data_IF_965101838830
#
_entry.id   IF_965101838830
#
_cell.length_a   1.000
_cell.length_b   1.000
_cell.length_c   1.000
_cell.angle_alpha   90.00
_cell.angle_beta   90.00
_cell.angle_gamma   90.00
#
_symmetry.space_group_name_H-M   'P 1'
#
loop_
_entity.id
_entity.type
_entity.pdbx_description
1 polymer ?
#
# COMPACT_ATOMS: atom_id res chain seq x y z
N UNK A 1 0.07 -6.46 27.19
CA UNK A 1 -0.41 -5.11 26.67
C UNK A 1 -1.89 -4.89 25.92
N UNK A 2 -2.57 -4.35 26.78
CA UNK A 2 -4.08 -4.52 27.20
C UNK A 2 -4.62 -3.48 25.21
N UNK A 3 -5.71 -4.07 24.94
CA UNK A 3 -6.08 -2.78 23.67
C UNK A 3 -5.76 -1.86 23.08
N UNK A 4 -5.91 -0.47 24.59
CA UNK A 4 -5.78 1.02 24.57
C UNK A 4 -4.23 1.03 24.86
N UNK A 5 -3.24 0.28 25.35
CA UNK A 5 -1.67 0.64 25.28
C UNK A 5 -1.77 0.60 24.10
N UNK A 6 -1.91 -0.72 23.43
CA UNK A 6 -1.69 -0.79 21.94
C UNK A 6 -1.61 0.58 20.84
N UNK A 7 -3.59 0.99 21.26
CA UNK A 7 -3.94 2.30 20.43
C UNK A 7 -2.69 3.50 20.64
N UNK A 8 -2.34 4.00 22.06
CA UNK A 8 -1.72 4.48 22.56
C UNK A 8 -0.36 4.47 21.85
N UNK A 9 0.51 3.29 21.82
CA UNK A 9 1.95 3.37 21.67
C UNK A 9 1.93 3.21 20.35
N UNK A 10 1.18 2.71 18.94
CA UNK A 10 1.30 3.10 17.82
C UNK A 10 1.90 4.20 17.56
N UNK A 11 3.05 4.04 16.61
CA UNK A 11 3.44 5.23 15.79
C UNK A 11 3.35 4.79 14.27
N UNK A 12 3.70 6.46 13.58
CA UNK A 12 3.60 6.23 12.50
C UNK A 12 5.47 6.03 11.73
N UNK A 13 5.36 5.33 10.85
CA UNK A 13 6.29 4.59 10.29
C UNK A 13 6.81 4.86 9.01
N UNK A 14 7.78 5.34 8.89
CA UNK A 14 8.61 6.25 7.41
C UNK A 14 9.89 5.20 7.37
N UNK A 15 10.27 4.54 8.04
CA UNK A 15 12.11 3.63 7.59
C UNK A 15 11.66 2.66 7.77
N UNK A 16 11.83 1.63 7.02
CA UNK A 16 11.49 -0.15 6.93
C UNK A 16 12.74 -0.31 6.81
N UNK A 17 13.02 -2.05 7.52
CA UNK A 17 14.13 -2.66 7.47
C UNK A 17 13.88 -3.72 5.51
N UNK A 18 15.27 -3.92 5.24
CA UNK A 18 14.90 -4.38 4.03
C UNK A 18 15.05 -5.77 4.55
N UNK A 19 13.64 -6.22 5.01
CA UNK A 19 13.78 -7.64 5.57
C UNK A 19 12.15 -8.21 5.17
N UNK A 20 11.94 -9.26 4.52
CA UNK A 20 10.69 -9.93 4.29
C UNK A 20 9.63 -10.00 5.81
N UNK A 21 8.52 -9.62 6.11
CA UNK A 21 8.01 -10.29 7.28
C UNK A 21 7.83 -11.83 6.99
N UNK A 22 7.94 -12.56 8.16
CA UNK A 22 7.57 -13.99 7.78
C UNK A 22 6.19 -13.83 7.41
N UNK A 23 5.81 -15.09 6.61
CA UNK A 23 4.61 -15.59 6.51
C UNK A 23 3.98 -15.58 7.21
N UNK A 24 4.01 -16.47 8.68
CA UNK A 24 3.18 -16.49 9.44
C UNK A 24 2.32 -14.73 10.05
N UNK A 25 3.08 -14.19 10.18
CA UNK A 25 2.72 -13.03 10.20
C UNK A 25 2.15 -12.05 9.15
N UNK A 26 2.00 -12.43 8.31
CA UNK A 26 1.44 -11.93 7.16
C UNK A 26 0.30 -12.24 7.27
N UNK A 27 -0.20 -13.58 7.33
CA UNK A 27 -1.25 -13.87 7.76
C UNK A 27 -1.87 -13.67 8.89
N UNK A 28 -1.88 -13.30 10.15
CA UNK A 28 -2.04 -12.55 11.03
C UNK A 28 -2.88 -11.24 10.64
N UNK A 29 -2.15 -10.68 9.90
CA UNK A 29 -2.40 -9.18 9.39
C UNK A 29 -3.73 -9.20 8.84
N UNK A 30 -3.31 -10.27 7.72
CA UNK A 30 -4.72 -10.75 6.57
C UNK A 30 -5.67 -10.83 7.46
N UNK A 31 -5.90 -11.72 8.50
CA UNK A 31 -6.95 -12.07 9.06
C UNK A 31 -7.40 -10.93 9.70
N UNK A 32 -6.74 -10.16 10.13
CA UNK A 32 -6.71 -9.01 10.92
C UNK A 32 -8.03 -7.70 10.41
N UNK A 33 -7.16 -8.00 8.88
CA UNK A 33 -7.93 -7.04 7.75
C UNK A 33 -9.97 -7.49 7.59
N UNK A 34 -9.66 -9.15 7.21
CA UNK A 34 -10.79 -9.61 6.75
C UNK A 34 -12.04 -9.12 7.92
N UNK A 35 -11.57 -9.60 9.20
CA UNK A 35 -12.62 -8.91 10.49
C UNK A 35 -12.60 -7.80 10.90
N UNK A 36 -12.08 -6.92 9.67
CA UNK A 36 -12.82 -5.22 9.94
C UNK A 36 -14.26 -4.85 9.72
N UNK A 37 -14.39 -3.81 10.65
CA UNK A 37 -15.43 -3.29 10.37
C UNK A 37 -16.09 -3.19 8.72
N UNK A 38 -17.20 -3.72 8.40
CA UNK A 38 -17.40 -3.45 6.29
C UNK A 38 -18.91 -2.29 6.46
N UNK A 39 -18.91 -1.69 5.30
CA UNK A 39 -20.02 -0.68 5.45
C UNK A 39 -21.32 -1.99 5.27
N UNK A 40 -22.22 -1.74 5.94
CA UNK A 40 -23.20 -2.82 5.74
C UNK A 40 -23.18 -4.15 5.98
N UNK A 41 -21.94 -4.86 6.48
CA UNK A 41 -22.04 -5.76 6.64
C UNK A 41 -21.42 -6.40 5.10
N UNK A 42 -21.25 -5.42 4.56
CA UNK A 42 -21.06 -6.58 2.65
C UNK A 42 -20.07 -7.13 2.44
N UNK A 43 -19.10 -7.30 3.05
CA UNK A 43 -17.45 -7.96 3.30
C UNK A 43 -17.50 -7.61 1.73
N UNK A 44 -17.32 -6.12 1.09
CA UNK A 44 -16.55 -5.97 0.04
C UNK A 44 -15.34 -5.82 -0.32
N UNK A 45 -14.54 -5.63 0.41
CA UNK A 45 -13.45 -5.88 0.82
C UNK A 45 -12.47 -6.56 0.26
N UNK A 46 -11.41 -6.40 -0.05
CA UNK A 46 -10.42 -7.68 -0.83
C UNK A 46 -8.86 -6.96 -0.17
N UNK A 47 -8.35 -7.78 0.89
CA UNK A 47 -6.86 -7.69 1.47
C UNK A 47 -5.40 -8.50 0.38
N UNK A 48 -4.71 -7.47 0.09
CA UNK A 48 -3.75 -8.21 -0.84
C UNK A 48 -2.49 -7.99 -0.38
N UNK A 49 -1.55 -9.11 0.33
CA UNK A 49 -0.32 -8.56 0.48
C UNK A 49 1.09 -8.74 -0.30
N UNK A 50 1.75 -7.95 -0.95
CA UNK A 50 2.60 -7.73 -1.46
C UNK A 50 3.93 -7.86 -1.22
N UNK A 51 4.69 -9.23 -1.37
CA UNK A 51 5.81 -9.76 -0.54
C UNK A 51 6.96 -8.96 -1.66
N UNK A 52 6.30 -8.71 -2.73
CA UNK A 52 7.45 -8.55 -3.79
C UNK A 52 7.93 -7.69 -3.79
N UNK A 53 9.01 -6.78 -3.36
CA UNK A 53 9.85 -5.61 -2.31
C UNK A 53 9.57 -4.50 -3.78
N UNK A 54 10.18 -5.35 -5.12
CA UNK A 54 10.03 -4.63 -6.34
C UNK A 54 8.94 -3.78 -7.23
N UNK A 55 7.94 -4.84 -6.74
CA UNK A 55 6.30 -4.95 -7.23
C UNK A 55 5.82 -3.47 -6.49
N UNK A 56 6.13 -3.75 -4.91
CA UNK A 56 5.82 -2.96 -3.83
C UNK A 56 6.51 -1.62 -4.52
N UNK A 57 7.87 -1.32 -4.67
CA UNK A 57 8.45 -0.51 -5.37
C UNK A 57 7.43 0.49 -6.74
N UNK A 58 7.19 -0.80 -7.32
CA UNK A 58 6.45 -0.23 -8.43
C UNK A 58 4.87 0.52 -8.06
N UNK A 59 4.44 -0.06 -7.14
CA UNK A 59 3.16 0.42 -6.79
C UNK A 59 2.92 2.03 -5.98
N UNK A 60 4.25 2.04 -5.33
CA UNK A 60 4.66 3.13 -4.47
C UNK A 60 4.92 4.17 -5.57
N UNK A 61 5.71 3.73 -6.23
CA UNK A 61 5.84 5.11 -7.51
C UNK A 61 4.37 5.34 -8.49
N UNK A 62 3.73 4.77 -7.92
CA UNK A 62 2.72 5.10 -8.87
C UNK A 62 1.90 6.06 -7.92
N UNK A 63 1.57 5.51 -6.86
CA UNK A 63 1.08 6.15 -5.64
C UNK A 63 1.64 7.55 -5.31
N UNK A 64 2.90 7.10 -5.58
CA UNK A 64 3.31 8.59 -5.11
C UNK A 64 3.04 10.43 -6.25
N UNK A 65 3.08 9.71 -7.72
CA UNK A 65 2.84 10.35 -8.99
C UNK A 65 1.41 10.59 -8.90
N UNK A 66 0.34 10.36 -8.26
CA UNK A 66 -0.83 10.25 -7.86
C UNK A 66 -1.48 11.29 -6.86
N UNK A 67 -0.59 11.28 -6.35
CA UNK A 67 -0.88 12.00 -4.83
C UNK A 67 0.18 14.06 -5.32
N UNK A 68 0.89 13.68 -6.39
CA UNK A 68 1.76 14.75 -6.65
C UNK A 68 1.31 15.21 -8.09
N UNK A 69 1.32 16.91 -7.89
CA UNK A 69 0.62 18.03 -8.99
C UNK A 69 1.68 17.47 -10.20
N UNK A 70 2.82 17.63 -9.23
CA UNK A 70 4.06 17.65 -10.68
C UNK A 70 4.08 15.90 -11.40
N UNK A 71 3.84 15.05 -10.39
CA UNK A 71 3.84 13.66 -10.82
C UNK A 71 2.27 13.54 -12.15
N UNK A 72 1.05 14.32 -11.93
CA UNK A 72 0.13 13.87 -12.82
C UNK A 72 0.11 14.95 -14.00
N UNK A 73 0.84 16.13 -13.88
CA UNK A 73 1.04 17.11 -15.06
C UNK A 73 2.28 16.58 -16.08
N UNK A 74 1.86 16.33 -17.23
CA UNK A 74 2.32 16.05 -18.17
C UNK A 74 3.19 14.50 -17.73
N UNK A 75 2.15 13.51 -17.91
CA UNK A 75 2.34 11.75 -17.46
C UNK A 75 2.05 11.90 -19.06
N UNK A 76 2.78 12.43 -19.68
CA UNK A 76 3.35 12.10 -21.20
C UNK A 76 4.25 11.34 -21.15
N UNK A 77 3.92 10.01 -21.36
CA UNK A 77 5.10 9.00 -21.87
C UNK A 77 6.20 8.67 -22.91
N UNK A 78 6.66 9.72 -23.65
CA UNK A 78 7.23 9.42 -24.78
C UNK A 78 8.48 8.43 -24.55
N UNK A 79 8.45 7.57 -25.94
CA UNK A 79 9.57 6.61 -25.97
C UNK A 79 11.04 6.84 -25.37
N UNK A 80 11.57 8.14 -24.85
CA UNK A 80 12.50 8.63 -24.43
C UNK A 80 12.20 8.77 -22.97
N UNK A 81 11.63 8.03 -22.35
CA UNK A 81 11.28 8.45 -20.92
C UNK A 81 10.90 7.10 -20.45
N UNK A 82 11.22 7.30 -18.95
CA UNK A 82 10.70 5.81 -18.40
C UNK A 82 9.32 5.85 -18.09
N UNK A 83 8.37 5.22 -17.85
CA UNK A 83 7.45 5.57 -17.33
C UNK A 83 7.30 5.50 -15.76
N UNK A 84 6.52 6.18 -15.17
CA UNK A 84 6.43 6.49 -13.75
C UNK A 84 6.55 5.05 -13.00
N UNK A 85 5.87 3.84 -13.44
CA UNK A 85 6.48 2.69 -12.74
C UNK A 85 8.07 2.83 -11.93
N UNK A 86 8.70 3.47 -13.67
CA UNK A 86 9.98 2.22 -13.54
C UNK A 86 10.83 3.87 -13.56
N UNK A 87 10.72 4.69 -13.67
CA UNK A 87 10.95 6.14 -13.26
C UNK A 87 12.15 5.91 -11.74
N UNK A 88 13.35 5.82 -11.70
CA UNK A 88 13.71 5.98 -10.44
C UNK A 88 14.14 7.76 -9.63
N UNK A 89 13.50 8.52 -10.59
CA UNK A 89 13.80 9.39 -10.16
C UNK A 89 11.86 10.08 -9.17
N UNK A 90 11.28 9.01 -9.64
CA UNK A 90 10.11 8.82 -8.23
C UNK A 90 10.19 8.53 -7.36
N UNK A 91 9.81 9.13 -6.37
CA UNK A 91 9.88 8.21 -4.80
C UNK A 91 9.16 7.09 -4.94
N UNK A 92 9.22 5.98 -3.97
CA UNK A 92 8.70 5.65 -3.49
C UNK A 92 7.30 6.46 -2.46
N UNK A 93 6.46 6.06 -2.53
CA UNK A 93 5.10 6.39 -1.78
C UNK A 93 5.03 5.34 -0.14
N UNK A 94 5.53 4.43 -0.69
CA UNK A 94 5.67 3.43 0.44
C UNK A 94 6.78 3.05 1.48
N UNK A 95 8.04 4.31 1.32
CA UNK A 95 9.32 4.50 2.08
C UNK A 95 9.87 3.14 1.84
N UNK A 96 10.17 2.60 0.62
CA UNK A 96 10.75 0.85 0.41
C UNK A 96 10.10 -0.08 1.12
N UNK A 97 8.88 0.06 1.38
CA UNK A 97 8.66 -0.91 2.62
C UNK A 97 8.87 -2.00 1.70
N UNK A 98 9.01 -3.56 2.12
CA UNK A 98 9.57 -4.72 1.15
C UNK A 98 7.90 -5.69 1.73
N UNK A 99 7.07 -5.18 2.47
CA UNK A 99 5.91 -5.59 1.94
C UNK A 99 4.90 -4.59 2.56
N UNK A 100 3.55 -4.62 1.47
CA UNK A 100 2.78 -3.53 1.03
C UNK A 100 1.25 -4.78 1.64
N UNK A 101 0.39 -4.26 2.17
CA UNK A 101 -0.81 -4.53 2.27
C UNK A 101 -1.59 -3.26 1.00
N UNK A 102 -2.40 -4.23 0.20
CA UNK A 102 -3.38 -3.14 -0.83
C UNK A 102 -4.71 -3.66 -0.38
N UNK A 103 -5.51 -3.22 -0.29
CA UNK A 103 -7.25 -3.20 0.49
C UNK A 103 -8.09 -2.83 -0.95
N UNK A 104 -8.55 -3.15 -1.82
CA UNK A 104 -9.20 -3.42 -2.49
C UNK A 104 -10.97 -3.60 -2.35
N UNK A 105 -11.82 -2.19 -2.59
CA UNK A 105 -13.07 -2.07 -2.31
C UNK A 105 -14.09 -2.55 -3.51
N UNK A 106 -15.14 -3.10 -3.68
CA UNK A 106 -16.10 -2.81 -4.95
C UNK A 106 -16.43 -1.65 -4.99
N UNK A 107 -16.55 -1.10 -6.10
CA UNK A 107 -16.88 0.35 -6.26
C UNK A 107 -18.53 0.17 -6.55
N UNK A 108 -19.31 -0.11 -5.72
CA UNK A 108 -20.83 -0.53 -5.58
C UNK A 108 -21.44 0.03 -4.15
N UNK A 109 -21.21 1.39 -4.42
CA UNK A 109 -21.99 1.86 -3.49
C UNK A 109 -22.89 2.72 -3.07
N UNK A 110 -23.59 3.21 -4.29
CA UNK A 110 -24.80 4.08 -4.34
C UNK A 110 -25.28 3.60 -5.58
N UNK A 111 -26.65 2.55 -5.89
CA UNK A 111 -27.16 2.67 -6.71
C UNK A 111 -28.51 3.52 -6.50
#
# INVERSE_FOLDING_TARGET
MDTLELIKTRRSIRKYVDKQVPREDVEKVLEAGIYAANAGGGQRSMVVAVRNAELAARIGRINMAGFSRTGLVGNYVSRDQPSVIDNPAIKNGFYDAPTVFCIFCQERFFV
#
